data_IF_414305780453
#
_entry.id   IF_414305780453
#
_cell.length_a   1.000
_cell.length_b   1.000
_cell.length_c   1.000
_cell.angle_alpha   90.00
_cell.angle_beta   90.00
_cell.angle_gamma   90.00
#
_symmetry.space_group_name_H-M   'P 1'
#
loop_
_entity.id
_entity.type
_entity.pdbx_description
1 polymer ?
#
# COMPACT_ATOMS: atom_id res chain seq x y z
N UNK A 1 -1.89 -1.61 13.19
CA UNK A 1 -3.48 -1.98 12.64
C UNK A 1 -3.00 -2.24 10.85
N UNK A 2 -4.34 -2.84 10.58
CA UNK A 2 -4.49 -3.38 9.13
C UNK A 2 -4.96 -2.86 8.60
N UNK A 3 -4.74 -2.34 7.05
CA UNK A 3 -5.86 -1.90 6.07
C UNK A 3 -5.48 -2.67 5.06
N UNK A 4 -6.48 -4.00 4.27
CA UNK A 4 -6.91 -4.24 3.66
C UNK A 4 -7.09 -3.74 2.15
N UNK A 5 -6.54 -4.03 1.55
CA UNK A 5 -6.44 -3.37 0.25
C UNK A 5 -6.75 -4.00 -1.22
N UNK A 6 -7.37 -3.81 -2.34
CA UNK A 6 -7.47 -5.49 -3.13
C UNK A 6 -6.36 -5.53 -3.99
N UNK A 7 -5.94 -4.10 -4.18
CA UNK A 7 -5.12 -4.01 -5.42
C UNK A 7 -4.61 -2.62 -5.78
N UNK A 8 -2.70 -2.50 -5.76
CA UNK A 8 -2.53 -1.11 -5.94
C UNK A 8 -1.53 -1.47 -7.02
N UNK A 9 -2.13 -1.19 -8.76
CA UNK A 9 -1.58 -1.13 -9.64
C UNK A 9 -1.01 0.46 -9.75
N UNK A 10 -1.17 1.20 -10.00
CA UNK A 10 -0.63 2.78 -9.68
C UNK A 10 -0.83 4.04 -8.90
N UNK A 11 -0.49 4.63 -8.67
CA UNK A 11 -0.68 5.81 -7.49
C UNK A 11 -1.61 6.79 -8.09
N UNK A 12 -3.12 6.23 -7.88
CA UNK A 12 -4.20 6.95 -8.12
C UNK A 12 -4.86 7.79 -6.77
N UNK A 13 -6.48 7.00 -7.45
CA UNK A 13 -7.50 7.84 -6.36
C UNK A 13 -7.58 6.75 -5.24
N UNK A 14 -7.76 5.67 -5.64
CA UNK A 14 -7.66 4.49 -3.95
C UNK A 14 -6.14 4.51 -3.13
N UNK A 15 -4.86 4.60 -3.86
CA UNK A 15 -3.66 4.83 -2.91
C UNK A 15 -3.89 6.10 -2.33
N UNK A 16 -3.84 6.75 -3.05
CA UNK A 16 -4.09 8.68 -2.00
C UNK A 16 -4.71 8.41 -1.17
N UNK A 17 -6.39 7.22 -1.09
CA UNK A 17 -6.79 7.43 -0.38
C UNK A 17 -6.22 6.71 1.20
N UNK A 18 -5.58 5.65 0.51
CA UNK A 18 -4.78 4.70 1.38
C UNK A 18 -3.78 5.46 2.27
N UNK A 19 -3.24 6.41 1.91
CA UNK A 19 -2.10 7.28 1.41
C UNK A 19 -2.66 7.65 2.61
N UNK A 20 -4.18 8.68 2.90
CA UNK A 20 -4.60 9.74 3.64
C UNK A 20 -5.11 8.89 4.88
N UNK A 21 -5.22 7.25 4.82
CA UNK A 21 -5.73 6.21 6.12
C UNK A 21 -4.51 6.19 6.88
N UNK A 22 -3.15 5.68 6.18
CA UNK A 22 -2.17 5.39 6.49
C UNK A 22 -1.34 6.30 7.50
N UNK A 23 -1.74 7.99 7.22
CA UNK A 23 -1.07 8.92 8.02
C UNK A 23 -1.89 9.28 9.07
N UNK A 24 -3.07 8.37 9.70
CA UNK A 24 -4.02 8.30 10.83
C UNK A 24 -2.95 6.99 11.82
N UNK A 25 -2.34 6.15 11.35
CA UNK A 25 -2.08 5.22 11.61
C UNK A 25 -0.38 4.96 11.13
N UNK A 26 0.59 5.33 11.80
CA UNK A 26 1.62 5.37 11.86
C UNK A 26 2.08 3.57 11.91
N UNK A 27 3.29 2.85 11.13
CA UNK A 27 3.30 1.66 11.15
C UNK A 27 1.87 0.85 10.89
N UNK A 28 1.53 1.10 10.25
CA UNK A 28 0.50 0.01 9.63
C UNK A 28 0.63 -0.58 8.65
N UNK A 29 0.15 -1.71 8.35
CA UNK A 29 0.26 -2.90 8.00
C UNK A 29 -0.63 -3.49 6.52
N UNK A 30 -0.53 -2.73 5.44
CA UNK A 30 -1.29 -2.98 4.30
C UNK A 30 -1.10 -4.74 3.87
N UNK A 31 -1.79 -5.06 3.56
CA UNK A 31 -2.24 -6.49 2.85
C UNK A 31 -3.05 -6.36 1.55
N UNK A 32 -2.58 -6.44 0.40
CA UNK A 32 -3.01 -6.22 -0.60
C UNK A 32 -3.23 -7.68 -1.77
N UNK A 33 -3.83 -7.97 -2.50
CA UNK A 33 -3.61 -9.15 -3.93
C UNK A 33 -2.18 -8.78 -4.60
N UNK A 34 -2.06 -7.63 -4.98
CA UNK A 34 -0.96 -7.34 -5.88
C UNK A 34 -0.60 -5.71 -5.65
N UNK A 35 0.90 -5.53 -5.94
CA UNK A 35 1.46 -4.17 -5.51
C UNK A 35 2.78 -3.93 -6.79
N UNK A 36 2.29 -3.15 -7.20
CA UNK A 36 2.77 -2.91 -8.35
C UNK A 36 3.11 -0.95 -8.29
N UNK A 37 3.08 -0.73 -6.95
CA UNK A 37 3.50 0.85 -6.65
C UNK A 37 5.41 0.55 -6.85
N UNK A 38 5.51 2.08 -7.47
CA UNK A 38 7.49 1.96 -7.66
C UNK A 38 7.83 2.38 -5.99
N UNK A 39 9.27 2.10 -5.75
CA UNK A 39 10.03 2.12 -4.56
C UNK A 39 9.62 3.86 -4.23
N UNK A 40 9.30 4.66 -5.71
CA UNK A 40 9.97 5.99 -4.79
C UNK A 40 8.20 6.59 -4.24
N UNK A 41 7.25 6.16 -4.90
CA UNK A 41 5.70 6.61 -4.79
C UNK A 41 5.78 6.04 -2.80
N UNK A 42 6.12 4.56 -2.84
CA UNK A 42 6.85 4.06 -1.28
C UNK A 42 7.14 4.58 -0.71
N UNK A 43 8.25 5.46 -0.84
CA UNK A 43 9.34 6.57 0.15
C UNK A 43 8.49 7.23 0.45
N UNK A 44 7.53 7.79 -0.41
CA UNK A 44 7.18 9.69 -0.92
C UNK A 44 5.66 9.14 0.69
N UNK A 45 4.64 8.33 0.21
CA UNK A 45 3.63 7.76 0.36
C UNK A 45 3.09 7.13 1.50
N UNK A 46 4.15 5.75 1.66
CA UNK A 46 4.21 5.12 2.60
C UNK A 46 5.73 4.78 3.59
N UNK A 47 6.16 5.50 4.10
CA UNK A 47 7.31 5.07 4.62
C UNK A 47 6.91 4.25 5.78
N UNK A 48 6.84 4.80 6.62
CA UNK A 48 6.17 3.79 7.67
C UNK A 48 5.24 2.92 7.85
N UNK A 49 5.34 2.20 6.45
CA UNK A 49 4.09 1.48 6.41
C UNK A 49 4.60 0.22 5.52
N UNK A 50 4.17 -0.85 6.49
CA UNK A 50 4.46 -2.26 5.96
C UNK A 50 3.74 -2.91 4.79
N UNK A 51 4.00 -3.17 3.49
CA UNK A 51 3.18 -4.23 2.13
C UNK A 51 3.16 -5.40 2.56
N UNK A 52 2.24 -6.32 2.86
CA UNK A 52 1.94 -7.66 2.37
C UNK A 52 1.55 -8.19 1.33
N UNK A 53 2.06 -8.56 0.17
CA UNK A 53 1.44 -9.44 -0.95
C UNK A 53 0.81 -10.57 -0.39
N UNK A 54 -0.23 -10.97 -1.92
CA UNK A 54 -0.59 -12.44 -1.98
C UNK A 54 0.93 -13.52 -2.82
N UNK A 55 0.67 -14.55 -2.69
CA UNK A 55 1.13 -15.37 -4.14
C UNK A 55 1.34 -15.44 -5.09
N UNK A 56 -0.06 -14.68 -5.43
CA UNK A 56 -0.06 -14.23 -6.97
C UNK A 56 0.30 -12.60 -7.09
N UNK A 57 0.91 -11.94 -6.54
CA UNK A 57 2.32 -11.04 -7.02
C UNK A 57 2.91 -11.18 -7.85
N UNK A 58 3.41 -12.44 -7.99
CA UNK A 58 4.48 -13.14 -8.87
C UNK A 58 4.01 -13.87 -10.34
N UNK A 59 2.86 -13.80 -10.63
CA UNK A 59 2.22 -13.73 -11.97
C UNK A 59 2.18 -12.77 -13.28
#
# INVERSE_FOLDING_TARGET
>A
MAVVHDWCPNFRGGERVLAQICKQFPNAEIFTLFDFLTAEVKEQYFRDVEFHTSAANRL
#
